data_IF_176680586361
#
_entry.id   IF_176680586361
#
_cell.length_a   1.000
_cell.length_b   1.000
_cell.length_c   1.000
_cell.angle_alpha   90.00
_cell.angle_beta   90.00
_cell.angle_gamma   90.00
#
_symmetry.space_group_name_H-M   'P 1'
#
loop_
_entity.id
_entity.type
_entity.pdbx_description
1 polymer ?
#
# COMPACT_ATOMS: atom_id res chain seq x y z
N UNK A 1 15.49 -23.02 -7.31
CA UNK A 1 15.05 -24.11 -8.21
C UNK A 1 14.30 -23.38 -9.07
N UNK A 2 13.44 -23.37 -9.66
CA UNK A 2 12.97 -22.54 -10.75
C UNK A 2 11.33 -22.17 -10.29
N UNK A 3 11.30 -21.48 -9.22
CA UNK A 3 10.38 -20.98 -8.31
C UNK A 3 8.99 -20.93 -9.06
N UNK A 4 9.15 -20.42 -10.39
CA UNK A 4 7.92 -20.46 -11.48
C UNK A 4 7.47 -21.41 -11.72
N UNK A 5 8.69 -22.60 -12.37
CA UNK A 5 8.01 -23.70 -12.55
C UNK A 5 7.34 -24.57 -11.85
N UNK A 6 7.72 -24.01 -10.34
CA UNK A 6 6.56 -24.55 -9.35
C UNK A 6 5.40 -24.10 -9.22
N UNK A 7 5.40 -22.96 -9.42
CA UNK A 7 3.68 -22.19 -9.49
C UNK A 7 3.54 -22.36 -10.44
N UNK A 8 3.69 -22.74 -12.03
CA UNK A 8 2.89 -23.18 -12.88
C UNK A 8 2.25 -24.49 -13.10
N UNK A 9 3.19 -25.33 -12.12
CA UNK A 9 3.09 -26.61 -11.96
C UNK A 9 1.54 -26.94 -11.06
N UNK A 10 1.73 -26.24 -9.58
CA UNK A 10 0.58 -26.01 -8.63
C UNK A 10 -0.19 -25.24 -9.18
N UNK A 11 -0.57 -24.21 -9.92
CA UNK A 11 -1.63 -23.70 -10.86
C UNK A 11 -2.31 -24.59 -11.60
N UNK A 12 -1.47 -25.71 -11.94
CA UNK A 12 -2.29 -26.23 -13.35
C UNK A 12 -2.22 -25.21 -14.54
N UNK A 13 -1.28 -24.05 -15.14
CA UNK A 13 -1.38 -23.43 -15.78
C UNK A 13 -2.72 -22.35 -15.83
N UNK A 14 -3.35 -21.86 -14.58
CA UNK A 14 -3.91 -20.88 -14.49
C UNK A 14 -3.21 -20.44 -13.59
N UNK A 15 -4.40 -18.54 -13.20
CA UNK A 15 -4.19 -17.82 -12.46
C UNK A 15 -4.96 -18.63 -11.05
N UNK A 16 -4.25 -18.51 -9.89
CA UNK A 16 -4.77 -19.16 -9.06
C UNK A 16 -5.82 -18.32 -8.23
N UNK A 17 -6.32 -16.98 -8.50
CA UNK A 17 -7.44 -15.97 -8.10
C UNK A 17 -8.65 -16.45 -8.93
N UNK A 18 -8.68 -15.89 -10.43
CA UNK A 18 -9.53 -15.99 -11.29
C UNK A 18 -9.52 -17.20 -12.23
N UNK A 19 -8.87 -17.95 -12.43
CA UNK A 19 -8.65 -19.23 -13.21
C UNK A 19 -8.58 -18.77 -14.82
N UNK A 20 -8.21 -17.46 -15.10
CA UNK A 20 -7.31 -17.01 -16.32
C UNK A 20 -6.45 -17.64 -17.02
N UNK A 21 -6.09 -18.08 -17.85
CA UNK A 21 -4.84 -18.67 -18.08
C UNK A 21 -3.82 -17.42 -19.19
N UNK A 22 -4.37 -16.33 -18.93
CA UNK A 22 -3.61 -15.08 -19.91
C UNK A 22 -2.76 -14.69 -19.15
N UNK A 23 -1.43 -14.42 -19.61
CA UNK A 23 -0.01 -13.56 -19.44
C UNK A 23 0.04 -13.78 -17.46
N UNK A 24 0.38 -15.04 -17.19
CA UNK A 24 0.32 -15.53 -15.80
C UNK A 24 2.03 -14.99 -15.44
N UNK A 25 2.13 -14.67 -14.33
CA UNK A 25 3.28 -14.35 -13.37
C UNK A 25 2.96 -14.81 -12.43
N UNK A 26 4.35 -14.82 -11.62
CA UNK A 26 4.86 -14.83 -10.08
C UNK A 26 4.20 -13.30 -9.51
N UNK A 27 3.37 -13.16 -8.67
CA UNK A 27 3.40 -12.50 -7.17
C UNK A 27 3.38 -12.93 -6.00
N UNK A 28 4.32 -11.94 -5.71
CA UNK A 28 4.97 -12.42 -3.94
C UNK A 28 3.54 -12.00 -3.25
N UNK A 29 3.43 -12.70 -1.79
CA UNK A 29 2.40 -12.23 -1.13
C UNK A 29 3.51 -11.72 0.43
N UNK A 30 3.61 -10.71 0.02
CA UNK A 30 4.37 -9.98 1.01
C UNK A 30 3.77 -9.78 2.81
N UNK A 31 4.41 -9.79 3.44
CA UNK A 31 5.84 -10.52 3.97
C UNK A 31 6.34 -11.63 2.62
N UNK A 32 7.39 -11.53 2.16
CA UNK A 32 8.20 -12.78 1.48
C UNK A 32 8.87 -13.03 1.40
N UNK A 33 9.32 -14.35 1.16
CA UNK A 33 11.13 -14.90 0.99
C UNK A 33 12.01 -14.68 0.17
N UNK A 34 10.33 -14.66 -1.28
CA UNK A 34 10.70 -15.09 -2.40
C UNK A 34 10.47 -16.86 -2.83
N UNK A 35 10.23 -17.31 -1.87
CA UNK A 35 9.67 -18.71 -2.33
C UNK A 35 8.26 -18.81 -3.01
N UNK A 36 8.02 -20.11 -3.81
CA UNK A 36 7.01 -20.47 -4.25
C UNK A 36 5.80 -20.58 -3.19
N UNK A 37 6.30 -20.70 -2.00
CA UNK A 37 4.93 -20.95 -1.10
C UNK A 37 4.49 -19.67 -0.76
N UNK A 38 5.36 -18.81 -0.72
CA UNK A 38 5.21 -17.44 -0.64
C UNK A 38 4.96 -16.53 -1.67
N UNK A 39 4.14 -17.05 -2.63
CA UNK A 39 4.05 -16.31 -4.24
C UNK A 39 2.88 -17.32 -4.83
N UNK A 40 1.78 -16.14 -4.96
CA UNK A 40 0.86 -16.34 -6.66
C UNK A 40 1.22 -16.62 -7.43
N UNK A 41 0.37 -17.24 -8.38
CA UNK A 41 0.59 -17.80 -9.89
C UNK A 41 -0.79 -16.70 -10.09
N UNK A 42 -0.30 -15.11 -11.07
CA UNK A 42 -1.66 -14.79 -11.39
C UNK A 42 -1.73 -14.10 -12.68
N UNK A 43 -2.69 -13.87 -13.25
CA UNK A 43 -2.80 -13.43 -14.65
C UNK A 43 -2.32 -11.91 -14.68
N UNK A 44 -1.98 -11.34 -15.60
CA UNK A 44 -1.52 -10.08 -15.99
C UNK A 44 -2.99 -8.71 -15.08
N UNK A 45 -4.20 -8.99 -15.49
CA UNK A 45 -5.31 -8.26 -15.11
C UNK A 45 -5.30 -8.31 -13.21
N UNK A 46 -5.18 -9.19 -12.98
CA UNK A 46 -5.15 -9.61 -11.35
C UNK A 46 -4.00 -8.71 -11.07
N UNK A 47 -2.61 -8.91 -11.15
CA UNK A 47 -1.71 -8.59 -11.17
C UNK A 47 -1.56 -7.35 -11.10
N UNK A 48 -1.84 -6.22 -11.98
CA UNK A 48 -2.11 -4.91 -12.13
C UNK A 48 -2.97 -4.73 -11.07
N UNK A 49 -3.87 -4.90 -11.27
CA UNK A 49 -4.85 -4.27 -10.22
C UNK A 49 -4.22 -4.54 -8.36
N UNK A 50 -3.98 -5.83 -8.33
CA UNK A 50 -3.41 -6.13 -6.90
C UNK A 50 -2.23 -4.68 -6.45
N UNK A 51 -1.41 -4.55 -7.86
CA UNK A 51 0.06 -3.63 -7.56
C UNK A 51 -0.35 -2.25 -7.51
N UNK A 52 -1.33 -2.13 -8.16
CA UNK A 52 -2.09 -1.12 -8.38
C UNK A 52 -2.54 -0.25 -7.37
N UNK A 53 -3.18 -1.36 -6.69
CA UNK A 53 -4.38 -0.99 -5.25
C UNK A 53 -5.58 -0.38 -5.96
N UNK A 54 -5.79 -0.63 -7.11
CA UNK A 54 -7.38 0.12 -8.06
C UNK A 54 -7.94 -1.03 -8.22
N UNK A 55 -8.34 -1.77 -7.45
CA UNK A 55 -9.53 -3.28 -7.42
C UNK A 55 -10.65 -2.79 -8.01
N UNK A 56 -11.34 -3.80 -8.74
CA UNK A 56 -12.81 -4.26 -9.41
C UNK A 56 -13.41 -4.65 -8.54
N UNK A 57 -14.62 -4.39 -7.90
CA UNK A 57 -14.81 -5.24 -6.84
C UNK A 57 -15.85 -6.36 -8.11
N UNK A 58 -16.29 -6.01 -8.74
CA UNK A 58 -17.08 -7.17 -9.74
C UNK A 58 -15.96 -8.06 -10.08
N UNK A 59 -14.71 -7.81 -10.40
CA UNK A 59 -13.73 -8.35 -11.26
C UNK A 59 -13.60 -9.52 -10.11
N UNK A 60 -13.35 -9.13 -8.67
CA UNK A 60 -12.39 -9.87 -7.55
C UNK A 60 -13.69 -10.32 -7.13
N UNK A 61 -14.85 -10.92 -7.58
CA UNK A 61 -16.07 -11.86 -6.96
C UNK A 61 -15.28 -13.34 -7.41
N UNK A 62 -14.27 -13.64 -7.98
CA UNK A 62 -13.76 -14.09 -7.68
C UNK A 62 -13.02 -15.06 -6.60
N UNK A 63 -13.02 -14.38 -5.97
CA UNK A 63 -12.33 -14.48 -4.02
C UNK A 63 -13.39 -15.04 -3.42
N UNK A 64 -14.30 -15.16 -4.41
CA UNK A 64 -15.26 -16.06 -3.40
C UNK A 64 -15.15 -17.35 -3.19
N UNK A 65 -14.60 -17.86 -4.53
CA UNK A 65 -14.12 -19.32 -4.51
C UNK A 65 -12.36 -19.56 -3.89
N UNK A 66 -11.59 -18.42 -4.38
CA UNK A 66 -10.31 -18.25 -4.25
C UNK A 66 -9.99 -18.62 -2.34
N UNK A 67 -11.11 -17.91 -1.72
CA UNK A 67 -10.76 -18.04 -0.62
C UNK A 67 -10.74 -19.44 -0.05
N UNK A 68 -11.07 -20.48 -0.37
CA UNK A 68 -11.20 -21.78 0.08
C UNK A 68 -9.90 -22.77 -0.11
N UNK A 69 -8.71 -22.24 -1.36
CA UNK A 69 -7.66 -22.56 -2.19
C UNK A 69 -7.09 -23.29 -1.02
N UNK A 70 -6.72 -24.67 -1.29
CA UNK A 70 -5.88 -25.22 -0.35
C UNK A 70 -4.73 -24.63 -0.31
N UNK A 71 -4.17 -23.85 -1.23
CA UNK A 71 -2.58 -23.47 -1.22
C UNK A 71 -2.41 -22.30 -0.44
N UNK A 72 -1.81 -22.31 0.75
CA UNK A 72 -2.31 -21.09 2.18
C UNK A 72 -1.31 -19.66 0.96
N UNK A 73 -0.50 -19.41 0.27
CA UNK A 73 -0.61 -18.65 -0.15
C UNK A 73 -1.63 -17.60 -0.82
N UNK A 74 -2.62 -18.60 -2.05
CA UNK A 74 -3.86 -18.17 -2.22
C UNK A 74 -4.78 -17.69 -1.12
N UNK A 75 -5.09 -18.32 0.11
CA UNK A 75 -5.81 -17.97 0.78
C UNK A 75 -5.59 -16.46 1.46
N UNK A 76 -3.87 -16.24 1.81
CA UNK A 76 -3.86 -15.13 2.75
C UNK A 76 -4.05 -14.23 1.34
N UNK A 77 -3.50 -14.31 0.45
CA UNK A 77 -3.75 -13.31 -1.04
C UNK A 77 -5.43 -12.80 -0.95
N UNK A 78 -6.06 -13.75 -0.66
CA UNK A 78 -7.84 -13.60 -0.92
C UNK A 78 -7.93 -12.93 0.48
N UNK A 79 -7.84 -13.07 1.79
CA UNK A 79 -7.88 -12.40 2.75
C UNK A 79 -7.80 -11.13 3.21
N UNK A 80 -6.15 -10.31 2.45
CA UNK A 80 -5.63 -9.38 2.09
C UNK A 80 -6.42 -8.55 0.96
N UNK A 81 -7.01 -9.20 0.42
CA UNK A 81 -7.43 -8.62 -1.30
C UNK A 81 -8.77 -7.98 -0.25
N UNK A 82 -9.81 -9.18 0.21
CA UNK A 82 -10.66 -8.83 0.50
C UNK A 82 -11.36 -8.21 1.88
N UNK A 83 -9.91 -8.04 2.53
CA UNK A 83 -10.15 -6.79 3.38
C UNK A 83 -9.54 -5.17 2.77
N UNK A 84 -8.65 -5.11 1.48
CA UNK A 84 -8.79 -4.11 0.72
C UNK A 84 -10.13 -3.41 0.12
N UNK A 85 -11.01 -4.66 -0.24
CA UNK A 85 -12.13 -4.23 -0.95
C UNK A 85 -13.36 -4.10 0.57
N UNK A 86 -13.48 -4.18 1.80
CA UNK A 86 -14.00 -4.16 2.29
C UNK A 86 -15.43 -4.98 2.71
N UNK A 87 -14.56 -6.12 2.34
CA UNK A 87 -16.17 -7.19 2.05
C UNK A 87 -16.15 -8.29 3.59
N UNK A 88 -16.67 -7.67 4.02
CA UNK A 88 -16.70 -8.22 5.85
C UNK A 88 -17.41 -9.66 6.15
N UNK A 89 -18.99 -9.97 4.81
CA UNK A 89 -19.56 -11.11 4.51
C UNK A 89 -18.51 -11.72 4.33
N UNK A 90 -17.67 -12.04 3.65
CA UNK A 90 -16.67 -13.44 2.99
C UNK A 90 -15.73 -12.92 4.03
N UNK A 91 -14.87 -12.61 4.74
CA UNK A 91 -14.49 -12.50 6.28
C UNK A 91 -14.34 -13.15 7.18
N UNK A 92 -16.39 -13.00 7.46
CA UNK A 92 -16.30 -13.90 8.42
C UNK A 92 -16.83 -15.51 7.92
N UNK A 93 -16.59 -15.71 7.17
CA UNK A 93 -16.41 -17.45 6.84
C UNK A 93 -15.08 -17.50 6.22
N UNK A 94 -14.55 -16.70 6.00
CA UNK A 94 -12.77 -17.13 5.56
C UNK A 94 -12.28 -18.15 7.09
N UNK A 95 -11.95 -19.83 6.83
CA UNK A 95 -10.76 -20.17 7.69
C UNK A 95 -9.79 -20.28 7.43
N UNK A 96 -8.74 -19.25 8.82
CA UNK A 96 -7.26 -19.29 7.89
C UNK A 96 -7.13 -19.68 9.39
N UNK A 97 -5.85 -20.46 9.82
CA UNK A 97 -4.93 -21.10 10.29
C UNK A 97 -4.01 -19.74 10.54
N UNK A 98 -3.62 -20.22 12.21
CA UNK A 98 -2.90 -18.43 12.97
C UNK A 98 -2.33 -18.08 12.52
N UNK A 99 -1.08 -18.65 11.88
CA UNK A 99 0.43 -18.43 10.78
C UNK A 99 -0.20 -17.55 9.96
N UNK A 100 -1.38 -17.92 8.97
CA UNK A 100 -2.08 -17.96 7.58
C UNK A 100 -2.71 -16.36 7.96
N UNK A 101 -3.19 -15.92 8.70
CA UNK A 101 -4.10 -14.95 9.74
C UNK A 101 -2.64 -14.01 9.59
N UNK A 102 -1.70 -14.07 10.37
CA UNK A 102 -0.91 -13.06 11.23
C UNK A 102 0.12 -13.10 9.84
N UNK A 103 -0.16 -13.39 8.76
CA UNK A 103 0.94 -13.25 8.08
C UNK A 103 -0.16 -12.16 6.81
N UNK A 104 -1.08 -12.64 6.74
CA UNK A 104 -2.08 -11.60 6.11
C UNK A 104 -2.32 -10.47 7.02
N UNK A 105 -2.40 -10.26 8.27
CA UNK A 105 -2.56 -9.18 8.97
C UNK A 105 -1.13 -8.90 8.99
N UNK A 106 -0.01 -9.13 8.91
CA UNK A 106 1.23 -8.33 8.57
C UNK A 106 1.30 -7.73 6.83
N UNK A 107 0.43 -8.37 6.70
CA UNK A 107 0.58 -8.07 4.82
C UNK A 107 -0.13 -6.61 4.84
N UNK A 108 -0.84 -6.67 5.74
CA UNK A 108 -2.73 -5.35 5.50
C UNK A 108 -1.98 -4.26 6.31
N UNK A 109 -1.22 -4.59 7.59
CA UNK A 109 -0.05 -3.58 8.18
C UNK A 109 1.12 -3.07 7.98
N UNK A 110 1.85 -3.91 6.80
CA UNK A 110 2.64 -3.44 5.95
C UNK A 110 2.14 -1.91 5.02
N UNK A 111 1.33 -2.00 4.58
CA UNK A 111 0.75 -0.75 4.02
C UNK A 111 -0.06 0.19 4.77
N UNK A 112 -0.06 -0.13 5.94
CA UNK A 112 -0.48 1.02 7.36
C UNK A 112 0.38 1.60 7.74
N UNK A 113 1.47 1.84 7.32
CA UNK A 113 2.11 2.89 7.28
C UNK A 113 2.81 3.84 6.04
N UNK A 114 1.46 3.67 5.40
CA UNK A 114 1.09 5.28 4.34
C UNK A 114 0.94 6.03 5.80
N UNK A 115 1.94 6.63 6.09
CA UNK A 115 1.68 8.19 7.16
C UNK A 115 1.12 8.99 6.00
N UNK A 116 -0.50 9.22 6.63
CA UNK A 116 -1.25 10.49 6.07
C UNK A 116 -0.79 11.62 6.49
N UNK A 117 -0.13 12.37 5.73
CA UNK A 117 -0.12 13.82 6.33
C UNK A 117 -0.70 14.75 5.57
N UNK A 118 -1.70 14.94 7.10
CA UNK A 118 -2.98 16.48 6.90
C UNK A 118 -2.55 17.64 7.45
N UNK A 119 -2.92 18.74 6.67
CA UNK A 119 -2.92 19.89 7.22
C UNK A 119 -3.34 20.63 8.69
N UNK A 120 -3.15 21.66 8.83
CA UNK A 120 -3.84 22.35 9.90
C UNK A 120 -5.32 22.08 9.91
N UNK A 121 -6.12 22.17 8.91
CA UNK A 121 -7.53 21.69 8.82
C UNK A 121 -7.75 20.70 8.31
N UNK A 122 -7.12 19.67 8.74
CA UNK A 122 -7.40 18.15 8.31
C UNK A 122 -7.50 17.91 6.65
N UNK A 123 -6.39 18.47 5.87
CA UNK A 123 -6.69 18.17 4.52
C UNK A 123 -5.65 17.09 4.15
N UNK A 124 -6.09 16.18 3.57
CA UNK A 124 -4.96 15.62 3.11
C UNK A 124 -3.61 16.07 2.54
N UNK A 125 -2.51 15.99 2.51
CA UNK A 125 -1.33 16.31 1.73
C UNK A 125 -0.83 15.70 0.75
N UNK A 126 -0.22 15.68 -0.42
CA UNK A 126 0.19 14.84 -1.63
C UNK A 126 1.15 15.24 -1.50
N UNK A 127 2.07 14.54 -2.00
CA UNK A 127 3.55 15.06 -2.78
C UNK A 127 3.46 15.97 -3.93
N UNK A 128 3.77 16.95 -4.07
CA UNK A 128 3.66 17.52 -5.09
C UNK A 128 2.56 19.32 -5.03
N UNK A 129 2.05 18.78 -3.93
CA UNK A 129 1.12 19.98 -3.32
C UNK A 129 1.69 21.26 -2.96
N UNK A 130 1.46 22.13 -3.40
CA UNK A 130 2.10 23.97 -2.25
C UNK A 130 0.88 24.30 -1.26
N UNK A 131 1.85 24.11 0.01
CA UNK A 131 1.58 24.55 1.10
C UNK A 131 1.86 25.70 1.31
N UNK A 132 1.03 26.55 2.20
CA UNK A 132 1.56 28.04 3.17
C UNK A 132 1.58 27.60 4.31
N UNK A 133 2.80 28.61 4.58
CA UNK A 133 3.05 28.59 6.70
C UNK A 133 2.20 29.16 7.18
N UNK A 134 1.34 28.91 8.16
CA UNK A 134 0.22 29.64 8.87
C UNK A 134 1.05 30.27 10.30
N UNK A 135 2.15 30.32 10.64
CA UNK A 135 3.40 30.81 12.00
C UNK A 135 4.97 31.15 11.92
N UNK A 136 5.11 31.46 12.14
CA UNK A 136 6.67 31.67 12.08
C UNK A 136 7.38 30.84 12.54
N UNK A 137 8.28 29.84 12.28
CA UNK A 137 8.83 28.62 12.13
C UNK A 137 10.55 29.37 12.19
N UNK A 138 11.74 29.02 13.22
CA UNK A 138 12.84 28.56 13.45
C UNK A 138 13.09 27.33 12.52
N UNK A 139 14.22 27.62 12.00
CA UNK A 139 14.52 26.88 10.71
C UNK A 139 15.93 26.28 11.86
N UNK A 140 16.57 25.14 12.67
CA UNK A 140 17.22 24.69 13.09
C UNK A 140 18.21 24.15 12.00
N UNK A 141 19.49 24.96 12.68
CA UNK A 141 20.53 24.71 11.42
C UNK A 141 21.02 25.70 10.31
N UNK A 142 19.85 26.84 9.80
CA UNK A 142 19.85 27.39 8.71
C UNK A 142 19.83 29.03 8.70
N UNK A 143 19.81 29.35 10.55
CA UNK A 143 20.12 30.31 10.77
C UNK A 143 18.57 31.44 10.36
N UNK A 144 17.54 31.28 10.04
CA UNK A 144 16.80 31.43 9.10
C UNK A 144 15.50 31.20 9.67
N UNK A 145 14.33 32.26 9.55
CA UNK A 145 13.21 32.47 9.98
C UNK A 145 11.99 32.14 8.69
N UNK A 146 11.50 30.90 8.74
CA UNK A 146 10.40 30.52 7.26
C UNK A 146 9.51 31.20 8.04
N UNK A 147 9.20 32.06 7.49
CA UNK A 147 7.58 33.10 7.86
C UNK A 147 6.33 33.07 7.61
N UNK A 148 5.59 33.10 8.40
CA UNK A 148 3.83 33.11 8.19
C UNK A 148 3.91 33.73 6.68
N UNK A 149 3.12 32.83 5.95
CA UNK A 149 2.58 33.88 4.87
C UNK A 149 3.43 33.03 3.88
N UNK A 150 4.69 32.43 3.94
CA UNK A 150 5.82 31.69 2.96
C UNK A 150 5.06 30.88 2.82
N UNK A 151 4.99 30.62 0.78
CA UNK A 151 4.17 29.33 -0.03
C UNK A 151 5.52 28.40 -0.33
N UNK A 152 5.66 27.33 -0.11
CA UNK A 152 5.97 26.20 -0.40
C UNK A 152 5.52 25.17 -1.43
N UNK A 153 5.92 25.06 -2.13
CA UNK A 153 5.72 24.39 -3.46
C UNK A 153 6.50 23.04 -3.65
N UNK A 154 5.92 22.37 -4.36
CA UNK A 154 6.15 20.63 -4.79
C UNK A 154 6.81 19.88 -3.40
N UNK A 155 5.94 20.04 -2.49
CA UNK A 155 6.26 19.53 -0.82
C UNK A 155 6.59 18.11 -1.72
N UNK A 156 7.36 17.33 -0.70
CA UNK A 156 7.52 16.01 -0.39
C UNK A 156 7.06 15.32 0.92
N UNK A 157 6.29 13.67 1.20
CA UNK A 157 6.00 13.52 2.06
C UNK A 157 6.87 12.70 2.71
N UNK A 158 7.60 12.14 3.87
CA UNK A 158 8.79 11.62 3.98
C UNK A 158 7.35 10.14 4.56
N UNK A 159 8.61 9.58 4.61
CA UNK A 159 7.23 8.01 4.64
C UNK A 159 7.73 7.51 6.34
N UNK A 160 8.40 7.75 6.81
CA UNK A 160 9.22 7.51 8.07
C UNK A 160 8.61 8.49 9.34
N UNK A 161 8.38 9.93 8.94
CA UNK A 161 7.75 11.02 9.69
C UNK A 161 6.41 11.54 9.60
N UNK A 162 5.72 11.56 10.77
CA UNK A 162 4.19 11.81 10.30
C UNK A 162 3.64 13.00 10.30
N UNK A 163 4.31 14.16 11.71
CA UNK A 163 4.31 15.09 11.67
C UNK A 163 4.90 16.29 10.68
N UNK A 164 5.32 16.06 9.95
CA UNK A 164 6.46 16.68 9.10
C UNK A 164 6.05 16.66 7.59
N UNK A 165 6.14 17.36 6.75
CA UNK A 165 6.39 17.01 5.32
C UNK A 165 8.07 17.88 4.85
N UNK A 166 8.43 17.77 3.82
CA UNK A 166 9.66 18.16 3.07
C UNK A 166 9.22 19.26 2.35
N UNK A 167 10.09 20.51 2.45
CA UNK A 167 10.00 21.80 1.54
C UNK A 167 11.23 22.29 1.42
N UNK A 168 11.00 23.43 0.73
CA UNK A 168 12.06 23.91 0.16
C UNK A 168 11.86 25.24 0.38
N UNK A 169 12.45 26.38 1.14
CA UNK A 169 12.52 27.82 1.69
C UNK A 169 14.04 28.15 1.59
N UNK A 170 13.67 29.53 0.93
CA UNK A 170 15.19 30.40 0.16
C UNK A 170 16.22 29.37 -0.07
N UNK A 171 15.81 28.23 -1.25
CA UNK A 171 16.56 27.52 -1.55
C UNK A 171 17.48 26.64 -0.79
N UNK A 172 17.20 26.36 0.43
CA UNK A 172 16.95 25.32 1.41
C UNK A 172 16.08 24.34 1.85
N UNK A 173 16.54 22.84 1.70
CA UNK A 173 15.73 22.10 1.94
C UNK A 173 15.18 22.01 3.32
N UNK A 174 14.42 21.96 3.84
CA UNK A 174 13.69 21.71 5.33
C UNK A 174 12.48 20.97 5.96
N UNK A 175 12.40 20.27 6.54
CA UNK A 175 11.58 19.90 7.28
C UNK A 175 10.21 20.33 8.11
N UNK A 176 8.98 20.51 8.13
CA UNK A 176 7.66 21.96 8.23
C UNK A 176 6.88 20.83 8.70
N UNK A 177 6.53 21.20 10.18
CA UNK A 177 5.37 20.43 10.66
C UNK A 177 3.93 21.01 9.97
N UNK A 178 3.31 19.91 10.02
CA UNK A 178 2.00 19.54 9.17
C UNK A 178 0.72 20.53 9.92
N UNK A 179 1.22 20.81 11.08
CA UNK A 179 0.12 21.31 12.24
C UNK A 179 0.28 22.74 11.74
N UNK A 180 1.05 23.50 10.93
CA UNK A 180 1.72 24.86 11.08
C UNK A 180 0.92 25.11 9.20
N UNK A 181 0.67 23.97 8.49
CA UNK A 181 0.43 24.19 7.30
C UNK A 181 -0.99 24.65 6.69
N UNK A 182 -1.05 24.70 6.02
CA UNK A 182 -2.68 24.46 5.27
C UNK A 182 -2.13 24.69 3.34
N UNK A 183 -2.82 23.58 2.88
CA UNK A 183 -2.80 23.56 1.12
C UNK A 183 -3.29 24.39 0.99
N UNK A 184 -2.73 25.24 -0.36
CA UNK A 184 -3.28 26.01 -1.17
C UNK A 184 -3.75 25.21 -1.94
#
# INVERSE_FOLDING_TARGET
MNEEKELQARSGGVCELCGSSEGLSQLEVAPSDGSAEQSVYVCENCKTQIVSDELDESYFNCLNDAMWSEVPAVKVMSYILLNKLGRQDLLDMIYLEDDQKSWGDKALNAGANKIVHKDANGVVLNAGDSVVILKDLEVKGAGFTAKRGTTVTRIALPADIDDHIEGRVNGTKIYLKTEFLKKV
#
